data_IF_871672132270
#
_entry.id   IF_871672132270
#
_cell.length_a   1.000
_cell.length_b   1.000
_cell.length_c   1.000
_cell.angle_alpha   90.00
_cell.angle_beta   90.00
_cell.angle_gamma   90.00
#
_symmetry.space_group_name_H-M   'P 1'
#
loop_
_entity.id
_entity.type
_entity.pdbx_description
1 polymer ?
#
# COMPACT_ATOMS: atom_id res chain seq x y z
N UNK A 1 4.28 -7.26 -4.93
CA UNK A 1 4.77 -6.10 -4.61
C UNK A 1 3.63 -5.10 -3.53
N UNK A 2 4.34 -4.60 -2.47
CA UNK A 2 4.07 -4.03 -1.26
C UNK A 2 3.75 -2.89 -1.18
N UNK A 3 2.32 -2.64 -1.08
CA UNK A 3 1.73 -1.19 -1.06
C UNK A 3 1.58 -0.55 0.46
N UNK A 4 1.70 0.37 1.55
CA UNK A 4 1.57 1.18 2.21
C UNK A 4 0.59 2.07 2.38
N UNK A 5 -0.38 1.81 3.14
CA UNK A 5 -1.63 2.90 2.45
C UNK A 5 -1.08 4.08 3.99
N UNK A 6 -0.82 5.19 3.03
CA UNK A 6 -0.74 6.75 3.49
C UNK A 6 -2.08 7.22 3.85
N UNK A 7 -3.32 6.98 2.90
CA UNK A 7 -4.74 7.43 4.12
C UNK A 7 -5.63 6.47 3.34
N UNK A 8 -6.70 6.47 4.18
CA UNK A 8 -7.93 5.45 4.01
C UNK A 8 -8.63 5.37 3.13
N UNK A 9 -8.71 4.38 2.07
CA UNK A 9 -9.54 4.17 0.93
C UNK A 9 -10.06 2.65 0.95
N UNK A 10 -11.22 2.77 0.18
CA UNK A 10 -12.15 1.79 -0.20
C UNK A 10 -11.80 0.95 -1.15
N UNK A 11 -11.55 -0.37 -1.05
CA UNK A 11 -11.27 -1.05 -1.72
C UNK A 11 -12.23 -1.72 -2.19
N UNK A 12 -13.09 -1.37 -3.67
CA UNK A 12 -14.27 -1.84 -3.80
C UNK A 12 -14.23 -3.13 -4.85
N UNK A 13 -13.36 -3.61 -4.93
CA UNK A 13 -12.85 -5.26 -5.53
C UNK A 13 -12.85 -5.93 -4.29
N UNK A 14 -12.18 -5.86 -3.36
CA UNK A 14 -12.01 -6.59 -1.91
C UNK A 14 -13.12 -6.43 -0.92
N UNK A 15 -14.11 -5.33 -0.97
CA UNK A 15 -15.05 -5.05 -0.43
C UNK A 15 -14.54 -4.44 0.94
N UNK A 16 -13.41 -4.41 1.15
CA UNK A 16 -12.88 -3.57 2.48
C UNK A 16 -12.47 -2.11 2.55
N UNK A 17 -12.44 -1.59 3.35
CA UNK A 17 -11.81 -0.06 3.94
C UNK A 17 -9.86 -0.45 4.57
N UNK A 18 -9.14 0.10 3.30
CA UNK A 18 -7.94 -0.26 4.02
C UNK A 18 -7.25 1.24 4.68
N UNK A 19 -6.96 0.86 5.91
CA UNK A 19 -6.44 1.84 6.85
C UNK A 19 -4.92 2.56 6.99
N UNK A 20 -5.28 3.47 7.45
CA UNK A 20 -3.57 4.34 7.12
C UNK A 20 -2.92 3.45 7.99
N UNK A 21 -1.17 3.23 7.31
CA UNK A 21 -0.34 2.50 7.78
C UNK A 21 -0.53 0.85 7.23
N UNK A 22 -1.36 0.60 7.32
CA UNK A 22 -1.53 -1.24 6.64
C UNK A 22 -0.58 -1.61 5.47
N UNK A 23 0.01 -2.61 5.75
CA UNK A 23 1.16 -3.14 4.26
C UNK A 23 0.37 -4.19 3.46
N UNK A 24 -0.20 -3.85 2.57
CA UNK A 24 -0.44 -5.41 1.65
C UNK A 24 0.18 -5.66 0.42
N UNK A 25 0.27 -6.79 0.38
CA UNK A 25 0.59 -7.10 -1.07
C UNK A 25 0.03 -6.87 -2.16
N UNK A 26 -0.01 -6.82 -3.30
CA UNK A 26 -0.57 -7.30 -4.10
C UNK A 26 0.23 -7.25 -5.69
N UNK A 27 -0.70 -8.01 -6.51
CA UNK A 27 0.30 -7.97 -7.81
C UNK A 27 -0.46 -6.85 -8.68
N UNK A 28 0.66 -7.33 -9.89
CA UNK A 28 0.80 -5.93 -10.95
C UNK A 28 -0.24 -5.42 -11.75
N UNK A 29 -1.01 -6.71 -11.49
CA UNK A 29 -2.49 -6.23 -12.12
C UNK A 29 -3.52 -5.38 -11.36
N UNK A 30 -3.34 -5.90 -9.75
CA UNK A 30 -4.06 -5.12 -9.24
C UNK A 30 -3.55 -3.75 -8.77
N UNK A 31 -2.75 -3.66 -8.55
CA UNK A 31 -1.49 -2.11 -8.85
C UNK A 31 -1.96 -1.05 -9.81
N UNK A 32 -2.03 -1.87 -10.88
CA UNK A 32 -2.27 -1.09 -12.22
C UNK A 32 -4.15 -0.50 -12.09
N UNK A 33 -4.84 -1.59 -11.62
CA UNK A 33 -6.44 -1.18 -11.36
C UNK A 33 -6.37 0.02 -10.17
N UNK A 34 -5.58 -0.19 -8.86
CA UNK A 34 -5.57 0.30 -8.18
C UNK A 34 -4.72 1.85 -8.19
N UNK A 35 -3.91 2.11 -8.90
CA UNK A 35 -3.41 3.74 -9.46
C UNK A 35 -4.55 3.78 -10.62
N UNK A 36 -5.18 3.55 -11.36
CA UNK A 36 -6.33 3.65 -12.37
C UNK A 36 -7.59 4.49 -11.06
N UNK A 37 -7.90 3.71 -10.36
CA UNK A 37 -9.00 4.50 -9.41
C UNK A 37 -8.70 5.30 -8.05
N UNK A 38 -7.35 4.59 -7.59
CA UNK A 38 -6.96 5.66 -6.47
C UNK A 38 -6.07 6.45 -6.57
N UNK A 39 -5.84 7.91 -6.28
CA UNK A 39 -4.24 8.34 -6.42
C UNK A 39 -2.95 7.50 -5.73
N UNK A 40 -2.10 8.29 -6.34
CA UNK A 40 -0.94 7.52 -6.03
C UNK A 40 -0.29 8.20 -4.39
N UNK A 41 -1.06 9.18 -3.99
CA UNK A 41 -1.13 9.52 -2.69
C UNK A 41 -1.55 9.18 -1.42
N UNK A 42 -2.56 7.83 -1.63
CA UNK A 42 -2.66 7.19 -0.87
C UNK A 42 -2.24 6.05 -0.47
N UNK A 43 -1.50 5.99 -1.01
CA UNK A 43 -0.42 4.41 -0.81
C UNK A 43 1.02 4.76 -1.54
N UNK A 44 1.89 3.91 -0.93
CA UNK A 44 3.34 4.31 -1.10
C UNK A 44 3.81 2.61 -1.50
N UNK A 45 4.97 2.72 -2.63
CA UNK A 45 5.28 0.96 -2.95
C UNK A 45 6.22 1.23 -1.70
N UNK A 46 6.32 -0.12 -0.86
CA UNK A 46 7.12 -0.70 -0.11
C UNK A 46 8.10 -1.28 -0.85
N UNK A 47 9.19 -0.74 -1.68
CA UNK A 47 10.22 -1.35 -2.39
C UNK A 47 10.71 -2.00 -1.20
N UNK A 48 11.18 -3.38 -0.87
CA UNK A 48 12.24 -3.55 -0.47
C UNK A 48 13.56 -3.87 -0.61
N UNK A 49 13.52 -2.29 -0.54
CA UNK A 49 15.38 -1.80 -0.02
C UNK A 49 15.50 -2.30 1.24
N UNK A 50 16.59 -3.36 1.22
CA UNK A 50 17.30 -3.02 2.77
C UNK A 50 17.47 -1.75 3.38
N UNK A 51 16.82 -0.78 4.58
CA UNK A 51 17.01 0.23 5.63
C UNK A 51 16.01 -0.67 6.93
N UNK A 52 17.19 -1.86 7.51
CA UNK A 52 17.69 -1.22 8.52
C UNK A 52 16.85 -0.72 9.64
N UNK A 53 16.62 -1.39 10.73
CA UNK A 53 16.33 -1.84 12.18
C UNK A 53 17.08 -0.22 12.78
N UNK A 54 16.31 0.42 13.44
CA UNK A 54 16.35 1.30 14.56
C UNK A 54 15.06 0.87 15.29
N UNK A 55 15.38 -0.17 16.15
CA UNK A 55 15.59 -0.71 17.63
C UNK A 55 17.17 0.29 17.94
N UNK A 56 16.43 0.70 19.14
CA UNK A 56 18.07 0.76 20.12
C UNK A 56 17.62 2.72 20.83
N UNK A 57 17.11 3.24 21.69
CA UNK A 57 18.06 3.77 22.71
C UNK A 57 17.09 3.02 23.72
#
# INVERSE_FOLDING_TARGET
MKLKVLKPFGDHKENIIRQVGEVFEVSKTRFDELSASVPADFYEEVKATKAKKSEEE
#
